data_IF_187059791106
#
_entry.id   IF_187059791106
#
_cell.length_a   1.000
_cell.length_b   1.000
_cell.length_c   1.000
_cell.angle_alpha   90.00
_cell.angle_beta   90.00
_cell.angle_gamma   90.00
#
_symmetry.space_group_name_H-M   'P 1'
#
loop_
_entity.id
_entity.type
_entity.pdbx_description
1 polymer ?
#
# COMPACT_ATOMS: atom_id res chain seq x y z
N UNK A 1 -71.96 24.10 -32.93
CA UNK A 1 -71.90 22.66 -32.60
C UNK A 1 -70.33 21.86 -32.66
N UNK A 2 -69.59 22.25 -33.62
CA UNK A 2 -68.21 21.39 -33.60
C UNK A 2 -67.29 22.15 -33.09
N UNK A 3 -67.28 23.62 -32.57
CA UNK A 3 -66.76 24.31 -31.25
C UNK A 3 -67.11 23.81 -29.93
N UNK A 4 -67.88 23.71 -29.78
CA UNK A 4 -68.57 22.77 -28.19
C UNK A 4 -68.31 21.78 -28.39
N UNK A 5 -67.76 20.85 -28.99
CA UNK A 5 -67.67 19.69 -28.68
C UNK A 5 -65.96 19.33 -28.60
N UNK A 6 -65.75 20.55 -29.70
CA UNK A 6 -63.83 20.56 -29.09
C UNK A 6 -63.50 21.02 -28.26
N UNK A 7 -64.35 21.75 -27.15
CA UNK A 7 -63.90 22.14 -26.02
C UNK A 7 -64.50 21.32 -24.82
N UNK A 8 -65.40 20.40 -25.08
CA UNK A 8 -65.82 19.70 -24.26
C UNK A 8 -64.33 18.39 -24.68
N UNK A 9 -64.02 18.13 -25.23
CA UNK A 9 -62.42 17.08 -25.90
C UNK A 9 -61.72 17.76 -24.88
N UNK A 10 -61.09 18.83 -25.10
CA UNK A 10 -60.20 19.38 -24.21
C UNK A 10 -60.32 19.73 -22.65
N UNK A 11 -61.36 19.90 -22.23
CA UNK A 11 -61.31 19.90 -21.12
C UNK A 11 -61.33 18.12 -20.05
N UNK A 12 -61.67 17.29 -20.92
CA UNK A 12 -61.79 15.74 -20.91
C UNK A 12 -60.16 15.21 -20.58
N UNK A 13 -59.44 16.01 -21.63
CA UNK A 13 -58.15 15.06 -21.40
C UNK A 13 -57.09 16.01 -19.79
N UNK A 14 -57.34 17.29 -19.82
CA UNK A 14 -56.82 17.66 -18.65
C UNK A 14 -57.08 17.67 -17.76
N UNK A 15 -57.88 15.91 -17.01
CA UNK A 15 -58.24 15.60 -15.95
C UNK A 15 -57.33 14.54 -15.58
N UNK A 16 -56.75 14.15 -17.15
CA UNK A 16 -55.75 13.01 -16.66
C UNK A 16 -54.16 13.35 -16.34
N UNK A 17 -53.86 14.13 -16.25
CA UNK A 17 -52.81 14.70 -16.12
C UNK A 17 -52.60 14.27 -14.49
N UNK A 18 -51.87 13.34 -14.29
CA UNK A 18 -50.91 12.83 -12.98
C UNK A 18 -49.72 13.62 -12.83
N UNK A 19 -49.10 14.62 -11.95
CA UNK A 19 -48.30 14.48 -12.01
C UNK A 19 -47.40 13.59 -10.24
N UNK A 20 -46.42 13.50 -11.07
CA UNK A 20 -45.69 12.75 -9.59
C UNK A 20 -44.83 13.88 -8.50
N UNK A 21 -44.41 13.43 -7.50
CA UNK A 21 -43.73 14.13 -6.22
C UNK A 21 -42.34 14.06 -6.99
N UNK A 22 -41.46 15.44 -7.02
CA UNK A 22 -40.34 14.88 -6.89
C UNK A 22 -39.14 14.56 -5.86
N UNK A 23 -38.96 13.40 -5.83
CA UNK A 23 -37.99 13.01 -4.31
C UNK A 23 -37.12 13.33 -4.89
N UNK A 24 -36.02 13.73 -3.65
CA UNK A 24 -34.86 14.28 -3.72
C UNK A 24 -33.97 12.69 -3.43
N UNK A 25 -33.11 12.37 -4.05
CA UNK A 25 -32.26 11.08 -4.35
C UNK A 25 -30.75 11.98 -4.14
N UNK A 26 -30.01 11.75 -3.38
CA UNK A 26 -28.04 11.91 -3.40
C UNK A 26 -28.03 10.91 -4.41
N UNK A 27 -26.60 11.47 -5.29
CA UNK A 27 -26.07 11.12 -6.06
C UNK A 27 -24.75 10.06 -5.70
N UNK A 28 -24.70 10.96 -4.48
CA UNK A 28 -23.32 10.15 -3.56
C UNK A 28 -24.13 8.96 -3.30
N UNK A 29 -23.60 7.55 -3.19
CA UNK A 29 -24.14 6.34 -2.33
C UNK A 29 -24.10 6.39 -0.62
N UNK A 30 -22.72 7.26 -0.39
CA UNK A 30 -22.74 7.47 0.79
C UNK A 30 -23.90 8.27 1.76
N UNK A 31 -24.77 9.09 0.91
CA UNK A 31 -25.67 9.98 1.73
C UNK A 31 -26.96 9.07 1.22
N UNK A 32 -27.42 7.76 1.26
CA UNK A 32 -28.23 6.86 0.54
C UNK A 32 -28.71 7.32 -1.02
N UNK A 33 -27.23 7.51 -1.62
CA UNK A 33 -27.81 7.62 -2.92
C UNK A 33 -27.90 5.91 -3.65
N UNK A 34 -27.44 6.14 -4.92
CA UNK A 34 -27.34 4.84 -5.87
C UNK A 34 -25.47 4.44 -5.86
N UNK A 35 -25.90 2.97 -5.59
CA UNK A 35 -24.65 2.22 -4.92
C UNK A 35 -24.05 2.17 -6.62
N UNK A 36 -24.66 2.38 -7.71
CA UNK A 36 -24.14 1.95 -9.09
C UNK A 36 -23.20 2.94 -9.40
N UNK A 37 -23.53 4.36 -8.52
CA UNK A 37 -22.43 5.24 -9.30
C UNK A 37 -21.39 5.28 -8.46
N UNK A 38 -20.84 4.93 -8.09
CA UNK A 38 -19.96 4.39 -7.05
C UNK A 38 -18.58 4.60 -7.48
N UNK A 39 -18.52 3.42 -8.75
CA UNK A 39 -17.47 3.20 -9.16
C UNK A 39 -17.08 4.27 -10.40
N UNK A 40 -18.07 4.73 -10.52
CA UNK A 40 -17.86 5.54 -11.95
C UNK A 40 -17.33 7.17 -10.76
N UNK A 41 -17.95 7.61 -9.85
CA UNK A 41 -17.43 8.17 -9.03
C UNK A 41 -16.09 8.30 -8.43
N UNK A 42 -15.73 7.82 -7.98
CA UNK A 42 -14.38 7.14 -7.58
C UNK A 42 -13.41 7.18 -8.50
N UNK A 43 -13.85 6.69 -9.94
CA UNK A 43 -12.67 6.65 -11.03
C UNK A 43 -12.52 7.81 -11.64
N UNK A 44 -13.98 8.49 -11.28
CA UNK A 44 -13.50 10.29 -12.34
C UNK A 44 -12.78 11.14 -11.22
N UNK A 45 -13.18 10.74 -9.80
CA UNK A 45 -12.05 11.68 -9.18
C UNK A 45 -10.40 11.55 -8.79
N UNK A 46 -10.22 9.88 -8.96
CA UNK A 46 -8.80 9.06 -9.10
C UNK A 46 -8.44 10.03 -10.50
N UNK A 47 -8.57 9.77 -11.59
CA UNK A 47 -8.29 10.74 -12.78
C UNK A 47 -8.10 12.08 -12.86
N UNK A 48 -8.97 12.55 -11.97
CA UNK A 48 -8.81 14.70 -11.56
C UNK A 48 -7.65 14.34 -10.37
N UNK A 49 -7.17 13.40 -9.91
CA UNK A 49 -6.68 13.57 -8.77
C UNK A 49 -4.81 14.21 -9.01
N UNK A 50 -5.22 15.39 -8.75
CA UNK A 50 -3.56 15.97 -9.17
C UNK A 50 -2.14 15.83 -7.49
N UNK A 51 -2.74 15.50 -6.74
CA UNK A 51 -2.24 14.93 -5.43
C UNK A 51 -1.29 13.93 -6.02
N UNK A 52 0.04 13.86 -6.11
CA UNK A 52 1.19 12.91 -6.43
C UNK A 52 1.74 12.82 -4.75
N UNK A 53 2.02 12.08 -4.07
CA UNK A 53 3.11 11.53 -2.87
C UNK A 53 4.24 12.32 -3.08
N UNK A 54 4.66 13.19 -2.54
CA UNK A 54 6.09 13.81 -2.75
C UNK A 54 6.90 13.44 -1.98
N UNK A 55 6.75 12.07 -1.15
CA UNK A 55 8.07 10.95 -1.13
C UNK A 55 7.92 9.89 -2.14
N UNK A 56 6.90 9.63 -2.90
CA UNK A 56 7.01 8.88 -4.29
C UNK A 56 6.99 10.15 -4.93
N UNK A 57 7.88 10.84 -5.26
CA UNK A 57 8.31 10.91 -6.24
C UNK A 57 9.73 10.38 -6.42
N UNK A 58 9.18 9.60 -7.71
CA UNK A 58 10.11 8.53 -8.37
C UNK A 58 11.52 9.40 -9.06
N UNK A 59 12.42 10.00 -8.25
CA UNK A 59 13.33 10.61 -8.79
C UNK A 59 13.81 9.38 -9.98
N UNK A 60 13.35 9.71 -10.94
CA UNK A 60 13.90 8.47 -12.16
C UNK A 60 14.86 8.60 -11.73
N UNK A 61 15.53 7.54 -11.37
CA UNK A 61 17.08 8.05 -11.04
C UNK A 61 17.97 7.56 -12.34
N UNK A 62 18.70 8.27 -13.28
CA UNK A 62 18.90 8.51 -13.75
C UNK A 62 20.08 6.89 -14.06
N UNK A 63 19.98 6.11 -15.40
CA UNK A 63 20.01 4.89 -15.98
C UNK A 63 21.76 4.81 -14.75
N UNK A 64 22.62 5.66 -15.00
CA UNK A 64 23.84 6.17 -13.98
C UNK A 64 23.71 5.69 -12.53
N UNK A 65 22.79 6.54 -12.26
CA UNK A 65 22.06 6.02 -10.26
C UNK A 65 22.29 5.01 -10.21
N UNK A 66 20.58 4.38 -10.82
CA UNK A 66 20.33 2.56 -11.17
C UNK A 66 22.13 1.95 -11.16
N UNK A 67 22.70 1.78 -12.15
CA UNK A 67 24.05 1.47 -12.22
C UNK A 67 24.92 0.91 -11.09
N UNK A 68 25.11 2.18 -10.85
CA UNK A 68 25.91 2.78 -10.05
C UNK A 68 25.65 2.30 -8.18
N UNK A 69 23.96 2.09 -8.08
CA UNK A 69 23.30 1.65 -6.98
C UNK A 69 23.15 0.00 -6.88
N UNK A 70 23.31 -0.74 -8.50
CA UNK A 70 23.21 -1.93 -8.14
C UNK A 70 24.52 -2.98 -7.99
N UNK A 71 25.76 -1.94 -8.34
CA UNK A 71 27.15 -1.55 -8.49
C UNK A 71 27.61 -2.10 -6.73
N UNK A 72 27.14 -0.73 -5.90
CA UNK A 72 27.41 -0.86 -4.57
C UNK A 72 26.68 -1.85 -3.88
N UNK A 73 25.64 -2.31 -4.53
CA UNK A 73 24.62 -3.61 -3.61
C UNK A 73 25.60 -4.80 -4.03
N UNK A 74 25.81 -5.20 -4.95
CA UNK A 74 26.56 -6.46 -5.57
C UNK A 74 28.34 -6.56 -4.74
N UNK A 75 28.80 -5.19 -4.36
CA UNK A 75 30.08 -4.94 -3.53
C UNK A 75 29.65 -5.43 -2.22
N UNK A 76 28.70 -4.71 -1.93
CA UNK A 76 29.09 -4.47 -0.48
C UNK A 76 28.33 -6.29 -0.35
N UNK A 77 27.26 -7.10 -1.10
CA UNK A 77 27.00 -8.39 -1.10
C UNK A 77 28.21 -8.85 -1.14
N UNK A 78 29.49 -9.23 -1.44
CA UNK A 78 30.53 -9.71 -1.58
C UNK A 78 31.31 -9.59 -0.73
N UNK A 79 31.75 -7.79 -0.01
CA UNK A 79 32.50 -8.01 1.03
C UNK A 79 31.42 -8.53 2.19
N UNK A 80 30.48 -8.41 2.01
CA UNK A 80 29.78 -8.96 3.40
C UNK A 80 30.31 -10.49 3.35
N UNK A 81 29.68 -10.96 2.05
CA UNK A 81 30.09 -12.12 2.14
C UNK A 81 31.43 -13.14 2.41
N UNK A 82 32.36 -12.25 2.14
CA UNK A 82 33.91 -12.53 1.80
C UNK A 82 34.44 -12.17 3.74
N UNK A 83 33.99 -11.31 4.82
CA UNK A 83 33.80 -11.09 6.08
C UNK A 83 33.25 -11.93 6.59
N UNK A 84 31.85 -12.19 6.30
CA UNK A 84 31.29 -13.82 6.85
C UNK A 84 31.91 -15.13 6.91
N UNK A 85 32.36 -15.63 5.19
CA UNK A 85 33.48 -16.41 4.80
C UNK A 85 34.61 -16.13 5.91
N UNK A 86 35.33 -15.24 5.87
CA UNK A 86 36.42 -14.86 7.27
C UNK A 86 36.31 -15.39 8.46
N UNK A 87 35.01 -14.97 8.98
CA UNK A 87 34.89 -14.67 10.76
C UNK A 87 33.88 -15.71 10.80
N UNK A 88 33.40 -16.82 10.16
CA UNK A 88 32.51 -17.64 10.01
C UNK A 88 33.22 -18.43 9.68
N UNK A 89 34.27 -19.23 8.69
CA UNK A 89 34.53 -19.92 8.01
C UNK A 89 32.88 -20.75 7.15
N UNK A 90 33.31 -21.91 6.51
CA UNK A 90 32.38 -22.76 5.64
C UNK A 90 31.23 -23.05 6.42
N UNK A 91 31.39 -23.49 7.51
CA UNK A 91 30.59 -23.86 8.44
C UNK A 91 29.23 -23.28 8.86
N UNK A 92 29.38 -21.88 8.70
CA UNK A 92 27.75 -21.02 9.04
C UNK A 92 28.10 -20.27 10.14
N UNK A 93 27.21 -19.80 10.92
CA UNK A 93 26.78 -19.31 12.43
C UNK A 93 27.41 -20.28 13.42
N UNK A 94 28.06 -20.67 14.21
CA UNK A 94 28.20 -21.02 15.38
C UNK A 94 27.92 -20.71 16.44
N UNK A 95 26.75 -21.24 17.44
CA UNK A 95 26.78 -21.06 18.58
C UNK A 95 27.81 -19.96 19.64
N UNK A 96 27.11 -18.89 19.79
CA UNK A 96 28.20 -18.16 20.54
C UNK A 96 27.89 -16.63 20.36
N UNK A 97 28.63 -15.91 21.12
CA UNK A 97 28.50 -14.19 21.67
C UNK A 97 29.64 -13.79 20.68
N UNK A 98 29.16 -12.86 19.90
CA UNK A 98 29.85 -11.98 19.01
C UNK A 98 30.12 -10.44 19.36
N UNK A 99 30.74 -9.53 19.19
CA UNK A 99 30.97 -8.14 19.38
C UNK A 99 31.16 -7.34 18.10
N UNK A 100 30.29 -6.96 17.61
CA UNK A 100 30.91 -5.79 16.23
C UNK A 100 30.54 -4.50 17.12
N UNK A 101 31.60 -3.81 17.13
CA UNK A 101 31.67 -2.25 17.80
C UNK A 101 30.74 -2.28 18.63
N UNK A 102 29.94 -1.67 18.44
CA UNK A 102 28.69 -1.31 19.41
C UNK A 102 27.11 -2.47 19.56
N UNK A 103 27.75 -3.49 18.81
CA UNK A 103 26.39 -4.12 18.61
C UNK A 103 27.19 -5.50 19.51
N UNK A 104 26.10 -5.99 20.23
CA UNK A 104 26.77 -7.43 21.30
C UNK A 104 25.54 -8.18 20.34
N UNK A 105 26.03 -9.56 19.57
CA UNK A 105 24.98 -10.68 19.04
C UNK A 105 25.35 -11.74 19.57
N UNK A 106 23.96 -12.18 20.20
CA UNK A 106 24.11 -13.66 20.48
C UNK A 106 23.56 -14.44 19.28
N UNK A 107 23.93 -15.84 19.66
CA UNK A 107 23.41 -16.87 18.89
C UNK A 107 22.98 -18.37 19.53
N UNK A 108 22.43 -18.24 19.69
CA UNK A 108 21.49 -19.49 20.59
C UNK A 108 20.42 -20.13 20.25
N UNK A 109 20.80 -21.60 20.18
CA UNK A 109 19.73 -22.49 19.62
C UNK A 109 18.29 -22.05 20.13
N UNK A 110 16.91 -22.36 19.94
CA UNK A 110 15.91 -22.20 20.23
C UNK A 110 14.59 -23.57 19.69
N UNK A 111 13.40 -23.30 20.54
CA UNK A 111 12.47 -24.33 20.54
C UNK A 111 11.82 -24.06 18.55
N UNK A 112 12.42 -22.74 18.32
CA UNK A 112 11.85 -23.06 16.91
C UNK A 112 13.02 -22.66 15.72
N UNK A 113 14.42 -23.11 16.06
CA UNK A 113 15.37 -22.87 15.18
C UNK A 113 16.79 -22.22 15.62
N UNK A 114 17.01 -21.47 15.21
CA UNK A 114 18.62 -20.47 15.50
C UNK A 114 17.94 -18.93 15.65
N UNK A 115 18.13 -18.26 17.48
CA UNK A 115 17.70 -17.03 17.00
C UNK A 115 19.04 -16.33 17.90
N UNK A 116 19.12 -15.20 16.79
CA UNK A 116 20.06 -14.55 16.62
C UNK A 116 19.45 -13.29 17.89
N UNK A 117 20.08 -12.49 18.49
CA UNK A 117 19.35 -11.52 19.09
C UNK A 117 20.41 -10.87 19.58
N UNK A 118 20.15 -9.65 18.44
CA UNK A 118 21.32 -8.32 18.78
C UNK A 118 21.06 -7.19 19.63
N UNK A 119 21.66 -6.88 20.41
CA UNK A 119 21.86 -5.69 21.26
C UNK A 119 22.72 -4.47 20.81
N UNK A 120 21.87 -3.07 20.37
CA UNK A 120 23.00 -2.02 20.56
C UNK A 120 23.50 -1.80 21.63
N UNK A 121 24.60 -1.40 22.13
CA UNK A 121 25.06 -0.72 23.44
C UNK A 121 24.80 0.29 23.58
N UNK A 122 24.37 1.43 22.61
CA UNK A 122 24.38 2.37 22.67
C UNK A 122 22.83 3.30 22.70
N UNK A 123 22.09 2.45 22.07
CA UNK A 123 20.54 2.62 22.05
C UNK A 123 19.96 1.73 22.93
N UNK A 124 20.81 0.68 23.49
CA UNK A 124 19.82 0.07 24.71
C UNK A 124 18.48 -0.70 23.35
N UNK A 125 18.50 -1.14 22.15
CA UNK A 125 17.91 -1.37 21.56
C UNK A 125 18.17 -2.70 21.16
N UNK A 126 17.12 -3.83 21.69
CA UNK A 126 17.09 -5.11 20.78
C UNK A 126 16.35 -5.47 19.74
N UNK A 127 16.94 -6.16 19.05
CA UNK A 127 16.41 -6.98 17.76
C UNK A 127 16.59 -8.88 18.08
N UNK A 128 15.76 -8.99 17.84
CA UNK A 128 15.58 -10.71 18.18
C UNK A 128 14.86 -11.27 16.29
N UNK A 129 15.78 -12.12 16.15
CA UNK A 129 15.47 -12.68 14.40
C UNK A 129 15.35 -14.35 14.73
N UNK A 130 14.26 -15.08 14.19
CA UNK A 130 14.49 -16.37 14.68
C UNK A 130 14.37 -17.01 12.79
N UNK A 131 15.28 -17.52 13.20
CA UNK A 131 16.08 -18.53 11.43
C UNK A 131 15.02 -19.69 11.79
N UNK A 132 14.16 -20.62 11.22
CA UNK A 132 13.52 -21.53 11.27
C UNK A 132 14.21 -22.43 10.88
N UNK A 133 14.24 -23.64 11.58
CA UNK A 133 14.83 -25.43 11.30
C UNK A 133 14.12 -25.77 10.39
N UNK A 134 15.00 -26.35 9.36
CA UNK A 134 14.30 -26.94 8.10
C UNK A 134 13.55 -28.16 8.70
#
# INVERSE_FOLDING_TARGET
MKFNLLLILLLTTCFSLTAQDMVYKPKNPAFGGDTFNYQWLLSSAENQNKHVDKSVSNKNKTELEQFTQSLNSQLLSQVSRSLFAQQFGTDGISVGSYTFGSLAVDVYPSEGGLTVSILDTKTGEETKVIIPKK
#
